data_IF_767161136653
#
_entry.id   IF_767161136653
#
_cell.length_a   1.000
_cell.length_b   1.000
_cell.length_c   1.000
_cell.angle_alpha   90.00
_cell.angle_beta   90.00
_cell.angle_gamma   90.00
#
_symmetry.space_group_name_H-M   'P 1'
#
loop_
_entity.id
_entity.type
_entity.pdbx_description
1 polymer ?
#
# COMPACT_ATOMS: atom_id res chain seq x y z
N UNK A 1 -7.14 -13.78 -0.22
CA UNK A 1 -6.18 -12.91 0.14
C UNK A 1 -7.14 -11.69 -0.37
N UNK A 2 -8.47 -11.57 -0.43
CA UNK A 2 -9.18 -10.39 -0.60
C UNK A 2 -9.51 -8.89 0.55
N UNK A 3 -8.80 -9.75 1.76
CA UNK A 3 -9.35 -8.39 2.74
C UNK A 3 -8.62 -7.63 2.86
N UNK A 4 -7.36 -7.68 2.61
CA UNK A 4 -6.30 -6.55 3.38
C UNK A 4 -6.70 -5.05 1.88
N UNK A 5 -6.91 -5.77 -0.11
CA UNK A 5 -7.04 -4.19 -0.46
C UNK A 5 -7.93 -3.81 0.02
N UNK A 6 -9.19 -4.33 0.34
CA UNK A 6 -10.88 -3.59 0.47
C UNK A 6 -10.20 -2.63 2.04
N UNK A 7 -9.74 -3.11 2.83
CA UNK A 7 -9.83 -2.86 3.77
C UNK A 7 -8.53 -1.39 3.55
N UNK A 8 -7.40 -1.44 2.82
CA UNK A 8 -6.24 0.07 2.28
C UNK A 8 -7.41 0.62 1.49
N UNK A 9 -8.32 0.04 0.31
CA UNK A 9 -8.52 0.88 -0.20
C UNK A 9 -10.43 2.01 0.89
N UNK A 10 -10.61 1.68 1.94
CA UNK A 10 -11.62 2.71 2.53
C UNK A 10 -10.64 3.13 3.73
N UNK A 11 -9.68 2.68 3.68
CA UNK A 11 -8.53 3.80 4.74
C UNK A 11 -7.77 4.52 4.01
N UNK A 12 -7.23 4.29 2.94
CA UNK A 12 -6.89 5.52 1.70
C UNK A 12 -7.90 6.50 1.23
N UNK A 13 -9.18 6.17 1.14
CA UNK A 13 -10.10 6.59 0.75
C UNK A 13 -11.09 7.81 2.29
N UNK A 14 -10.67 7.52 3.51
CA UNK A 14 -11.15 8.14 4.46
C UNK A 14 -9.45 9.12 5.09
N UNK A 15 -8.63 9.04 4.51
CA UNK A 15 -7.32 9.85 4.75
C UNK A 15 -7.46 10.84 4.11
N UNK A 16 -7.31 12.02 4.45
CA UNK A 16 -6.71 13.26 3.51
C UNK A 16 -5.40 13.26 2.45
N UNK A 17 -6.01 13.88 1.44
CA UNK A 17 -4.70 14.37 0.58
C UNK A 17 -3.66 15.06 1.38
N UNK A 18 -2.37 14.25 1.09
CA UNK A 18 -1.42 14.43 1.45
C UNK A 18 -0.96 13.56 2.90
N UNK A 19 -1.57 12.79 2.96
CA UNK A 19 -0.84 11.61 4.14
C UNK A 19 -0.64 10.16 3.22
N UNK A 20 0.29 9.34 4.25
CA UNK A 20 0.36 8.01 3.51
C UNK A 20 -0.17 7.17 4.49
N UNK A 21 -0.36 5.89 4.06
CA UNK A 21 -0.77 4.34 5.15
C UNK A 21 0.63 3.69 4.89
N UNK A 22 0.92 3.40 5.95
CA UNK A 22 2.25 2.63 6.02
C UNK A 22 2.12 0.98 6.83
N UNK A 23 2.40 0.15 6.54
CA UNK A 23 2.23 -1.26 6.66
C UNK A 23 3.16 -1.88 6.21
N UNK A 24 3.49 -3.05 6.77
CA UNK A 24 4.32 -4.38 6.55
C UNK A 24 3.64 -5.15 6.25
N UNK A 25 4.09 -5.86 4.90
CA UNK A 25 3.45 -7.01 4.00
C UNK A 25 4.57 -8.16 3.56
N UNK A 26 4.11 -9.12 2.82
CA UNK A 26 5.16 -10.07 2.20
C UNK A 26 5.25 -9.55 0.88
N UNK A 27 6.34 -10.29 0.04
CA UNK A 27 6.88 -10.27 -1.50
C UNK A 27 5.63 -10.10 -2.06
N UNK A 28 4.80 -11.67 -2.50
CA UNK A 28 3.71 -11.53 -3.27
C UNK A 28 2.49 -10.39 -2.66
N UNK A 29 2.30 -10.30 -1.37
CA UNK A 29 1.35 -9.35 -1.39
C UNK A 29 1.75 -7.72 -1.65
N UNK A 30 3.16 -7.19 -1.47
CA UNK A 30 3.63 -6.37 -2.14
C UNK A 30 3.16 -5.97 -3.57
N UNK A 31 3.55 -7.18 -4.23
CA UNK A 31 3.20 -7.15 -5.58
C UNK A 31 2.03 -6.92 -6.11
N UNK A 32 0.82 -7.57 -5.35
CA UNK A 32 -0.54 -7.40 -5.53
C UNK A 32 -1.21 -6.23 -5.56
N UNK A 33 -0.28 -5.38 -4.14
CA UNK A 33 -0.97 -3.89 -3.93
C UNK A 33 -0.30 -3.32 -4.94
N UNK A 34 1.07 -3.28 -5.78
CA UNK A 34 1.43 -2.17 -6.27
C UNK A 34 0.70 -1.96 -7.70
N UNK A 35 0.20 -3.04 -8.30
CA UNK A 35 -0.41 -2.97 -9.15
C UNK A 35 -1.99 -1.69 -9.57
N UNK A 36 -2.49 -1.81 -8.18
CA UNK A 36 -3.61 -0.63 -8.18
C UNK A 36 -3.44 0.51 -7.54
N UNK A 37 -2.67 0.17 -7.03
CA UNK A 37 -2.00 1.90 -6.02
C UNK A 37 -0.96 2.36 -6.66
N UNK A 38 -0.35 2.18 -7.83
CA UNK A 38 0.44 2.94 -8.57
C UNK A 38 0.08 3.72 -9.53
N UNK A 39 -1.08 3.58 -9.49
CA UNK A 39 -2.26 4.94 -10.22
C UNK A 39 -2.31 6.09 -9.06
N UNK A 40 -3.00 6.98 -10.44
CA UNK A 40 -2.66 8.15 -9.40
C UNK A 40 -4.76 8.17 -9.01
N UNK A 41 -5.03 8.58 -7.80
CA UNK A 41 -4.58 9.58 -7.16
C UNK A 41 -3.32 8.92 -5.88
N UNK A 42 -2.95 7.48 -6.18
CA UNK A 42 -2.29 7.25 -5.21
C UNK A 42 -0.64 6.90 -5.71
N UNK A 43 0.49 7.41 -5.06
CA UNK A 43 1.44 6.78 -5.30
C UNK A 43 2.19 5.92 -3.85
N UNK A 44 2.75 4.42 -4.76
CA UNK A 44 3.03 3.29 -3.58
C UNK A 44 4.45 3.42 -3.77
N UNK A 45 5.46 3.56 -2.45
CA UNK A 45 6.35 3.43 -2.07
C UNK A 45 6.71 1.66 -1.25
N UNK A 46 7.65 0.92 -2.11
CA UNK A 46 8.05 -0.27 -0.86
C UNK A 46 9.67 -0.69 -0.43
N UNK A 47 9.80 -0.96 0.32
CA UNK A 47 11.42 -1.14 0.69
C UNK A 47 11.41 -2.26 1.41
N UNK A 48 12.41 -3.09 1.20
CA UNK A 48 12.31 -4.48 1.39
C UNK A 48 13.55 -4.33 3.03
N UNK A 49 12.55 -5.23 3.75
CA UNK A 49 13.37 -5.05 5.14
C UNK A 49 13.76 -5.98 5.98
N UNK A 50 13.27 -7.06 4.85
CA UNK A 50 14.00 -8.67 5.40
C UNK A 50 13.30 -9.72 4.67
N UNK A 51 13.67 -10.78 4.63
CA UNK A 51 13.41 -12.02 3.85
C UNK A 51 11.78 -12.17 4.00
N UNK A 52 11.05 -11.85 2.62
CA UNK A 52 10.07 -12.38 2.98
C UNK A 52 9.22 -11.06 3.67
N UNK A 53 9.58 -9.55 3.94
CA UNK A 53 9.37 -8.49 4.78
C UNK A 53 9.76 -7.74 3.85
N UNK A 54 8.25 -6.56 3.47
CA UNK A 54 8.69 -5.11 2.83
C UNK A 54 7.96 -4.60 3.43
N UNK A 55 8.84 -2.83 3.62
CA UNK A 55 7.38 -1.99 4.46
C UNK A 55 6.89 -0.89 3.20
N UNK A 56 5.74 -1.11 3.01
CA UNK A 56 4.83 -0.39 2.54
C UNK A 56 4.25 0.72 2.82
N UNK A 57 4.83 1.86 1.81
CA UNK A 57 4.09 3.59 2.28
C UNK A 57 3.43 3.98 1.19
N UNK A 58 1.92 4.09 1.47
CA UNK A 58 1.13 4.15 0.25
C UNK A 58 0.71 6.21 0.31
N UNK A 59 1.24 6.97 -0.32
CA UNK A 59 0.44 8.34 -0.18
C UNK A 59 -0.20 8.26 -1.46
N UNK A 60 -1.20 9.52 -1.00
CA UNK A 60 -2.41 9.66 -1.87
C UNK A 60 -2.22 11.43 -1.72
N UNK A 61 -1.72 11.95 -3.40
CA UNK A 61 -1.48 12.47 -4.22
C UNK A 61 -2.65 13.66 -4.11
#
# INVERSE_FOLDING_TARGET
>A
CTNIMIKLKILLKRKPTGESVEFYSNREQFDHIKKPFSKNPYSIKGIKVDNNKYHISILKN
#
